data_IF_222746266544
#
_entry.id   IF_222746266544
#
_cell.length_a   1.000
_cell.length_b   1.000
_cell.length_c   1.000
_cell.angle_alpha   90.00
_cell.angle_beta   90.00
_cell.angle_gamma   90.00
#
_symmetry.space_group_name_H-M   'P 1'
#
loop_
_entity.id
_entity.type
_entity.pdbx_description
1 polymer ?
#
# COMPACT_ATOMS: atom_id res chain seq x y z
N UNK A 1 7.58 0.19 -20.26
CA UNK A 1 6.68 0.20 -19.58
C UNK A 1 5.16 1.43 -20.03
N UNK A 2 5.48 2.68 -19.64
CA UNK A 2 4.68 3.55 -19.91
C UNK A 2 3.88 2.92 -21.63
N UNK A 3 4.28 3.13 -22.58
CA UNK A 3 3.88 2.57 -23.97
C UNK A 3 2.46 1.80 -23.56
N UNK A 4 3.11 0.66 -22.95
CA UNK A 4 2.15 -0.74 -22.36
C UNK A 4 0.78 -0.25 -21.82
N UNK A 5 0.85 0.47 -21.19
CA UNK A 5 -0.92 1.55 -20.54
C UNK A 5 -1.44 1.98 -21.53
N UNK A 6 -0.75 2.96 -22.56
CA UNK A 6 -1.21 3.74 -22.83
C UNK A 6 -2.05 3.04 -24.34
N UNK A 7 -1.27 1.83 -24.86
CA UNK A 7 -1.91 0.44 -25.35
C UNK A 7 -2.32 -0.07 -24.87
N UNK A 8 -3.32 -0.25 -23.49
CA UNK A 8 -3.84 -1.22 -23.05
C UNK A 8 -3.22 -2.93 -22.91
N UNK A 9 -2.15 -2.96 -23.44
CA UNK A 9 -1.25 -4.59 -23.00
C UNK A 9 -0.83 -4.52 -21.90
N UNK A 10 -0.91 -3.21 -21.09
CA UNK A 10 -0.36 -3.76 -19.17
C UNK A 10 -0.94 -4.89 -18.91
N UNK A 11 -2.06 -5.83 -19.01
CA UNK A 11 -2.76 -6.60 -18.17
C UNK A 11 -3.60 -6.19 -17.35
N UNK A 12 -4.29 -5.25 -16.78
CA UNK A 12 -5.24 -4.70 -16.15
C UNK A 12 -6.53 -5.03 -16.47
N UNK A 13 -7.39 -5.24 -15.64
CA UNK A 13 -8.48 -5.81 -15.98
C UNK A 13 -9.47 -5.24 -16.93
N UNK A 14 -10.04 -5.66 -17.70
CA UNK A 14 -10.62 -4.87 -19.29
C UNK A 14 -12.14 -4.38 -18.41
N UNK A 15 -12.73 -5.31 -17.45
CA UNK A 15 -14.14 -4.91 -17.00
C UNK A 15 -14.24 -3.74 -15.80
N UNK A 16 -15.46 -2.62 -15.91
CA UNK A 16 -15.66 -1.53 -15.56
C UNK A 16 -16.12 -1.72 -13.91
N UNK A 17 -15.59 -2.12 -12.75
CA UNK A 17 -16.02 -2.58 -11.95
C UNK A 17 -17.01 -1.55 -10.73
N UNK A 18 -18.07 -2.01 -10.42
CA UNK A 18 -18.69 -1.44 -9.43
C UNK A 18 -18.75 -1.21 -8.32
N UNK A 19 -18.23 0.30 -7.89
CA UNK A 19 -17.89 0.38 -6.34
C UNK A 19 -18.56 -0.38 -5.51
N UNK A 20 -17.94 -0.83 -4.53
CA UNK A 20 -18.82 -0.97 -3.24
C UNK A 20 -19.71 0.13 -2.94
N UNK A 21 -20.79 -0.08 -2.87
CA UNK A 21 -21.61 0.95 -2.48
C UNK A 21 -22.20 1.87 -2.71
N UNK A 22 -22.08 1.90 -4.23
CA UNK A 22 -22.65 2.89 -5.80
C UNK A 22 -22.71 1.97 -6.44
N UNK A 23 -24.05 2.53 -7.71
CA UNK A 23 -24.04 2.07 -8.90
C UNK A 23 -23.40 2.36 -9.90
N UNK A 24 -21.87 2.89 -9.49
CA UNK A 24 -20.93 3.83 -10.56
C UNK A 24 -20.06 2.27 -10.98
N UNK A 25 -19.99 2.16 -12.26
CA UNK A 25 -18.61 1.12 -12.51
C UNK A 25 -17.67 1.94 -12.94
N UNK A 26 -16.31 1.76 -12.60
CA UNK A 26 -15.31 2.37 -12.89
C UNK A 26 -14.14 1.21 -13.12
N UNK A 27 -12.97 1.60 -14.31
CA UNK A 27 -12.27 1.16 -14.79
C UNK A 27 -11.20 1.11 -13.65
N UNK A 28 -10.51 0.09 -13.42
CA UNK A 28 -9.03 0.08 -12.74
C UNK A 28 -8.22 1.08 -13.31
N UNK A 29 -7.01 1.59 -12.50
CA UNK A 29 -6.21 3.03 -13.13
C UNK A 29 -5.20 2.59 -12.22
N UNK A 30 -4.13 3.22 -12.69
CA UNK A 30 -2.85 3.69 -12.26
C UNK A 30 -2.46 4.99 -11.27
N UNK A 31 -2.30 5.15 -10.14
CA UNK A 31 -1.88 6.39 -9.41
C UNK A 31 -0.38 6.95 -9.95
N UNK A 32 -0.80 7.39 -11.30
CA UNK A 32 0.53 7.78 -11.50
C UNK A 32 1.24 9.69 -11.06
N UNK A 33 1.93 9.91 -11.25
CA UNK A 33 2.87 11.17 -10.96
C UNK A 33 2.04 12.16 -12.63
N UNK A 34 2.51 13.66 -11.71
CA UNK A 34 2.19 14.65 -13.08
C UNK A 34 2.77 14.56 -14.60
N UNK A 35 3.96 13.86 -14.74
CA UNK A 35 4.87 13.41 -15.75
C UNK A 35 4.39 12.40 -16.81
N UNK A 36 3.18 11.56 -15.85
CA UNK A 36 2.34 10.84 -17.01
C UNK A 36 1.45 11.41 -17.78
N UNK A 37 1.40 11.15 -19.19
CA UNK A 37 -0.53 11.83 -19.98
C UNK A 37 -1.33 11.39 -19.11
N UNK A 38 -2.66 11.91 -19.20
CA UNK A 38 -3.46 11.55 -18.93
C UNK A 38 -4.19 10.33 -19.64
N UNK A 39 -4.81 9.60 -19.09
CA UNK A 39 -5.21 8.24 -20.11
C UNK A 39 -6.54 7.38 -18.54
N UNK A 40 -7.68 6.84 -19.32
CA UNK A 40 -8.11 6.60 -18.80
C UNK A 40 -8.08 5.45 -18.04
N UNK A 41 -6.84 5.14 -18.14
CA UNK A 41 -6.12 4.09 -16.87
C UNK A 41 -5.49 4.38 -16.30
N UNK A 42 -5.10 5.87 -16.18
CA UNK A 42 -4.33 6.76 -15.38
C UNK A 42 -5.10 7.91 -14.74
N UNK A 43 -4.81 7.73 -13.07
CA UNK A 43 -5.36 8.78 -12.63
C UNK A 43 -3.69 9.84 -12.11
N UNK A 44 -3.66 10.87 -12.38
CA UNK A 44 -2.45 12.21 -11.94
C UNK A 44 -3.35 13.03 -11.38
N UNK A 45 -2.27 13.83 -10.54
CA UNK A 45 -2.91 15.34 -9.84
C UNK A 45 -3.04 16.09 -10.68
N UNK A 46 -4.34 17.30 -10.59
CA UNK A 46 -4.06 18.60 -11.11
C UNK A 46 -3.52 19.28 -10.58
N UNK A 47 -2.90 20.05 -12.06
CA UNK A 47 -1.83 20.70 -11.77
C UNK A 47 -1.90 21.81 -10.26
N UNK A 48 -0.92 22.51 -9.98
CA UNK A 48 -1.08 23.41 -8.40
C UNK A 48 -1.74 24.44 -8.72
N UNK A 49 -1.62 25.28 -9.73
CA UNK A 49 -2.81 26.69 -10.40
C UNK A 49 -4.49 26.05 -10.38
N UNK A 50 -4.85 25.03 -11.08
CA UNK A 50 -6.25 24.39 -10.71
C UNK A 50 -6.64 23.86 -9.49
N UNK A 51 -5.78 22.99 -8.47
CA UNK A 51 -6.29 22.60 -7.43
C UNK A 51 -6.00 23.76 -6.23
N UNK A 52 -5.45 25.33 -6.78
CA UNK A 52 -5.94 26.43 -5.50
C UNK A 52 -7.31 26.81 -6.06
N UNK A 53 -7.48 26.98 -7.44
CA UNK A 53 -8.78 27.23 -7.28
C UNK A 53 -10.15 26.90 -7.17
N UNK A 54 -10.07 25.22 -7.32
CA UNK A 54 -10.78 24.65 -7.13
C UNK A 54 -10.61 23.09 -5.35
N UNK A 55 -11.51 23.48 -5.00
CA UNK A 55 -11.42 22.51 -3.36
C UNK A 55 -11.31 21.47 -3.77
N UNK A 56 -12.37 20.97 -4.94
CA UNK A 56 -12.55 19.61 -5.22
C UNK A 56 -11.37 18.47 -5.44
N UNK A 57 -10.44 19.95 -6.60
CA UNK A 57 -9.36 19.36 -7.24
C UNK A 57 -8.09 19.06 -5.92
N UNK A 58 -8.48 20.08 -5.15
CA UNK A 58 -7.34 20.19 -3.63
C UNK A 58 -7.71 18.39 -3.05
N UNK A 59 -9.00 18.25 -2.91
CA UNK A 59 -9.09 16.99 -2.38
C UNK A 59 -9.02 15.65 -2.88
N UNK A 60 -9.37 16.24 -4.15
CA UNK A 60 -8.37 14.94 -5.06
C UNK A 60 -7.07 14.41 -5.28
N UNK A 61 -6.55 15.39 -5.28
CA UNK A 61 -4.69 15.50 -5.10
C UNK A 61 -4.42 15.35 -3.55
N UNK A 62 -4.97 15.63 -2.62
CA UNK A 62 -5.10 15.20 -1.29
C UNK A 62 -4.82 13.54 -1.35
N UNK A 63 -6.09 13.60 -1.46
CA UNK A 63 -6.63 11.63 -1.82
C UNK A 63 -5.44 10.74 -2.70
N UNK A 64 -5.28 11.31 -3.99
CA UNK A 64 -4.15 10.14 -4.50
C UNK A 64 -2.46 10.69 -3.96
N UNK A 65 -2.12 11.71 -3.12
CA UNK A 65 -0.99 11.59 -2.64
C UNK A 65 -0.97 10.85 -1.64
N UNK A 66 -2.54 10.38 -0.69
CA UNK A 66 -2.74 9.60 0.43
C UNK A 66 -2.53 8.05 0.12
N UNK A 67 -3.05 7.97 -1.24
CA UNK A 67 -2.70 6.82 -1.84
C UNK A 67 -0.94 6.06 -1.75
N UNK A 68 -0.49 7.19 -2.64
CA UNK A 68 1.30 6.89 -3.18
C UNK A 68 1.79 7.05 -1.89
N UNK A 69 2.01 7.33 -0.79
CA UNK A 69 2.40 7.62 0.25
C UNK A 69 2.08 6.03 0.96
N UNK A 70 1.04 5.59 0.86
CA UNK A 70 0.79 4.02 1.54
C UNK A 70 1.65 2.93 0.89
N UNK A 71 1.06 3.79 -0.28
CA UNK A 71 2.36 2.50 -0.94
C UNK A 71 4.13 3.04 -0.64
N UNK A 72 4.25 3.89 -1.26
CA UNK A 72 5.71 4.25 -0.97
C UNK A 72 6.23 3.49 0.75
N UNK A 73 5.56 4.31 1.78
CA UNK A 73 5.87 3.36 3.35
C UNK A 73 5.88 2.19 3.48
N UNK A 74 4.90 1.37 2.75
CA UNK A 74 5.16 -0.37 2.61
C UNK A 74 6.36 -0.74 1.79
N UNK A 75 7.32 0.26 0.93
CA UNK A 75 8.25 -0.56 0.42
C UNK A 75 9.31 0.33 1.36
N UNK A 76 9.28 1.16 2.25
CA UNK A 76 10.32 1.88 2.59
C UNK A 76 10.41 0.99 4.07
N UNK A 77 9.35 0.59 4.57
CA UNK A 77 9.59 -1.02 5.41
C UNK A 77 9.85 -2.03 4.82
N UNK A 78 9.73 -2.13 3.88
CA UNK A 78 10.20 -3.58 3.22
C UNK A 78 11.69 -3.66 2.89
N UNK A 79 12.03 -2.33 2.58
CA UNK A 79 13.46 -1.93 2.12
C UNK A 79 14.25 -1.89 3.50
N UNK A 80 13.85 -1.29 4.56
CA UNK A 80 14.72 -1.67 5.81
C UNK A 80 14.81 -2.77 6.53
N UNK A 81 13.86 -3.60 6.19
CA UNK A 81 14.13 -5.11 6.81
C UNK A 81 14.64 -5.96 5.84
N UNK A 82 14.52 -5.67 4.72
CA UNK A 82 15.82 -6.43 3.57
C UNK A 82 16.44 -6.21 3.19
N UNK A 83 17.87 -6.43 3.03
CA UNK A 83 18.71 -5.26 2.14
C UNK A 83 19.14 -5.14 1.05
N UNK A 84 18.26 -6.44 0.43
CA UNK A 84 18.33 -7.01 -1.09
C UNK A 84 17.34 -5.48 -1.88
N UNK A 85 16.66 -5.10 -1.01
CA UNK A 85 16.06 -3.42 -1.65
C UNK A 85 17.06 -1.86 -1.95
N UNK A 86 18.04 -2.24 -0.82
CA UNK A 86 18.83 -1.13 -0.75
C UNK A 86 20.21 -0.93 -2.00
N UNK A 87 20.26 -2.59 -2.63
CA UNK A 87 20.90 -2.18 -3.77
C UNK A 87 20.11 -2.43 -5.07
N UNK A 88 20.98 -1.96 -6.32
CA UNK A 88 20.34 -2.46 -7.18
C UNK A 88 19.89 -3.96 -7.78
N UNK A 89 18.60 -3.75 -7.80
CA UNK A 89 18.85 -5.63 -8.24
C UNK A 89 18.54 -5.72 -9.69
N UNK A 90 19.90 -6.11 -9.78
CA UNK A 90 19.92 -6.89 -11.40
C UNK A 90 19.15 -8.15 -11.56
N UNK A 91 17.97 -8.18 -11.42
CA UNK A 91 17.47 -9.26 -11.99
C UNK A 91 15.88 -9.42 -12.95
N UNK A 92 15.45 -10.00 -13.81
CA UNK A 92 14.73 -9.79 -14.43
C UNK A 92 13.52 -9.77 -13.67
N UNK A 93 12.36 -8.69 -14.48
CA UNK A 93 11.43 -8.29 -13.82
C UNK A 93 10.72 -9.48 -13.12
N UNK A 94 10.65 -10.53 -13.97
CA UNK A 94 9.79 -11.46 -13.74
C UNK A 94 10.24 -12.36 -12.32
N UNK A 95 11.52 -12.89 -12.41
CA UNK A 95 11.93 -12.90 -10.49
C UNK A 95 11.80 -12.03 -9.77
N UNK A 96 11.95 -9.90 -10.17
CA UNK A 96 11.42 -9.20 -8.99
C UNK A 96 9.90 -9.50 -8.83
N UNK A 97 8.96 -9.78 -8.97
CA UNK A 97 7.38 -10.23 -9.00
C UNK A 97 7.88 -11.25 -7.59
N UNK A 98 8.70 -12.12 -7.88
CA UNK A 98 9.04 -13.47 -6.79
C UNK A 98 9.71 -12.95 -6.06
N UNK A 99 10.60 -12.11 -5.62
CA UNK A 99 11.45 -11.30 -5.02
C UNK A 99 10.32 -10.56 -3.70
N UNK A 100 9.60 -9.57 -4.44
CA UNK A 100 8.80 -8.84 -3.34
C UNK A 100 7.34 -9.67 -2.94
N UNK A 101 6.88 -10.67 -3.15
CA UNK A 101 6.11 -11.37 -3.06
C UNK A 101 6.61 -12.40 -1.81
N UNK A 102 7.95 -12.72 -1.75
CA UNK A 102 8.56 -13.69 -1.05
C UNK A 102 9.01 -13.15 0.16
N UNK A 103 8.89 -11.63 -0.31
CA UNK A 103 9.92 -10.36 1.29
C UNK A 103 8.25 -9.89 1.68
N UNK A 104 7.32 -10.24 1.44
CA UNK A 104 6.05 -9.74 1.86
C UNK A 104 5.67 -11.26 2.89
N UNK A 105 5.93 -12.30 2.19
CA UNK A 105 5.17 -13.44 3.04
C UNK A 105 5.99 -13.31 4.34
N UNK A 106 7.35 -13.54 4.19
CA UNK A 106 8.86 -13.69 4.84
C UNK A 106 8.30 -12.58 6.17
N UNK A 107 7.79 -11.00 5.50
CA UNK A 107 7.69 -10.11 6.41
C UNK A 107 6.43 -10.58 7.58
N UNK A 108 5.35 -10.87 6.71
CA UNK A 108 4.12 -11.25 7.54
C UNK A 108 4.49 -12.62 8.89
N UNK A 109 5.11 -13.24 8.31
CA UNK A 109 5.91 -14.70 9.08
C UNK A 109 6.66 -14.08 10.25
N UNK A 110 7.28 -13.13 10.13
CA UNK A 110 8.21 -12.43 11.25
C UNK A 110 7.78 -12.05 11.99
N UNK A 111 6.64 -10.60 11.49
CA UNK A 111 5.42 -10.50 12.30
C UNK A 111 4.68 -10.94 13.30
N UNK A 112 4.33 -11.94 12.25
CA UNK A 112 3.22 -13.03 13.71
C UNK A 112 4.23 -13.62 14.64
N UNK A 113 5.43 -13.90 14.24
CA UNK A 113 6.04 -14.80 15.56
C UNK A 113 6.67 -13.65 16.48
N UNK A 114 6.44 -12.42 16.12
CA UNK A 114 7.06 -11.47 16.87
C UNK A 114 5.93 -11.15 17.55
N UNK A 115 4.41 -11.06 17.01
CA UNK A 115 3.38 -10.87 17.93
C UNK A 115 2.95 -11.63 18.88
N UNK A 116 3.29 -13.14 18.56
CA UNK A 116 3.09 -14.13 19.50
C UNK A 116 4.11 -14.15 20.38
N UNK A 117 5.70 -13.39 20.60
CA UNK A 117 6.35 -13.53 21.32
C UNK A 117 6.04 -12.45 22.91
N UNK A 118 5.56 -10.98 21.68
CA UNK A 118 5.14 -9.68 22.39
C UNK A 118 4.02 -10.05 23.35
N UNK A 119 2.99 -10.96 22.64
CA UNK A 119 1.73 -11.32 23.81
C UNK A 119 2.41 -12.13 24.66
N UNK A 120 3.16 -13.46 25.03
CA UNK A 120 3.79 -13.98 25.97
C UNK A 120 4.16 -12.69 27.18
N UNK A 121 5.67 -12.04 26.68
CA UNK A 121 6.26 -11.30 27.26
C UNK A 121 4.92 -10.62 28.25
N UNK A 122 4.22 -9.79 27.32
CA UNK A 122 2.96 -9.05 27.72
C UNK A 122 1.95 -9.78 28.93
N UNK A 123 1.99 -10.79 28.68
CA UNK A 123 1.05 -11.59 29.45
C UNK A 123 2.15 -12.00 31.03
N UNK A 124 3.32 -12.38 30.85
CA UNK A 124 4.27 -12.70 32.29
C UNK A 124 4.19 -11.10 32.78
N UNK A 125 4.78 -10.15 32.20
CA UNK A 125 4.59 -9.12 32.67
C UNK A 125 3.93 -8.20 33.37
N UNK A 126 2.51 -8.88 33.13
CA UNK A 126 1.19 -8.20 33.82
C UNK A 126 0.74 -9.24 34.89
N UNK A 127 1.14 -10.14 34.98
CA UNK A 127 1.21 -11.60 36.27
C UNK A 127 2.15 -10.79 37.18
N UNK A 128 3.46 -9.83 36.60
CA UNK A 128 4.55 -9.92 37.54
C UNK A 128 4.76 -8.77 37.82
N UNK A 129 3.87 -7.37 37.44
CA UNK A 129 4.20 -5.90 38.14
C UNK A 129 2.48 -5.08 38.37
N UNK A 130 2.07 -4.95 39.42
CA UNK A 130 1.08 -4.23 39.29
C UNK A 130 2.27 -2.86 39.51
N UNK A 131 1.90 -1.96 38.51
CA UNK A 131 2.36 -0.47 38.50
C UNK A 131 3.33 -0.25 37.85
N UNK A 132 3.52 0.39 36.56
CA UNK A 132 4.44 1.48 35.99
C UNK A 132 4.01 1.88 34.79
N UNK A 133 3.48 3.17 34.03
CA UNK A 133 3.14 3.67 33.31
C UNK A 133 3.83 3.16 31.93
N UNK A 134 3.20 3.02 31.18
CA UNK A 134 4.19 2.75 29.74
C UNK A 134 4.01 4.11 29.01
N UNK A 135 5.23 4.00 28.06
CA UNK A 135 5.96 5.51 27.47
C UNK A 135 4.81 5.54 26.32
N UNK A 136 4.14 6.45 26.38
CA UNK A 136 3.76 6.91 24.91
C UNK A 136 4.19 6.98 23.39
N UNK A 137 5.51 6.54 23.19
CA UNK A 137 6.33 6.57 21.62
C UNK A 137 5.48 5.65 20.91
N UNK A 138 4.96 4.49 21.15
CA UNK A 138 4.97 3.44 20.25
C UNK A 138 3.50 3.75 20.00
N UNK A 139 2.72 4.53 20.74
CA UNK A 139 1.22 4.74 20.21
C UNK A 139 1.06 5.07 18.69
N UNK A 140 1.40 4.65 17.91
CA UNK A 140 0.47 4.43 17.00
C UNK A 140 -0.36 3.65 16.70
N UNK A 141 -2.30 3.72 16.99
CA UNK A 141 -2.54 3.31 16.54
C UNK A 141 -2.56 2.15 16.00
N UNK A 142 -2.70 0.40 17.02
CA UNK A 142 -2.86 -0.64 16.60
C UNK A 142 -4.04 -1.01 15.27
N UNK A 143 -5.01 -0.28 16.02
CA UNK A 143 -6.16 -0.15 14.53
C UNK A 143 -5.81 0.30 13.25
N UNK A 144 -5.01 1.52 13.58
CA UNK A 144 -4.40 2.10 12.12
C UNK A 144 -3.59 1.13 10.90
N UNK A 145 -3.40 -0.02 11.75
CA UNK A 145 -2.36 -0.56 11.15
C UNK A 145 -3.06 -2.27 10.72
N UNK A 146 -4.09 -2.45 11.53
CA UNK A 146 -5.38 -3.25 11.49
C UNK A 146 -6.13 -2.85 9.79
N UNK A 147 -6.70 -1.41 9.81
CA UNK A 147 -7.42 -0.99 8.76
C UNK A 147 -6.50 -1.47 7.61
N UNK A 148 -4.82 -1.03 7.42
CA UNK A 148 -3.54 -0.87 6.34
C UNK A 148 -4.16 -2.34 6.53
N UNK A 149 -3.84 -3.97 6.85
CA UNK A 149 -3.57 -5.00 6.77
C UNK A 149 -5.31 -5.10 6.48
N UNK A 150 -5.38 -4.82 6.53
CA UNK A 150 -7.06 -5.27 5.74
C UNK A 150 -7.56 -4.63 3.98
N UNK A 151 -7.15 -3.24 3.95
CA UNK A 151 -6.81 -2.64 3.04
C UNK A 151 -6.06 -3.18 1.91
N UNK A 152 -4.46 -3.39 2.48
CA UNK A 152 -3.38 -4.15 1.45
C UNK A 152 -3.71 -5.15 1.49
N UNK A 153 -4.69 -5.61 2.12
CA UNK A 153 -5.25 -7.49 1.72
C UNK A 153 -5.95 -7.68 0.81
N UNK A 154 -7.32 -6.62 0.66
CA UNK A 154 -7.88 -6.23 -0.27
C UNK A 154 -7.29 -5.93 -1.61
N UNK A 155 -6.27 -5.13 -1.42
CA UNK A 155 -5.55 -4.42 -2.72
C UNK A 155 -4.82 -5.58 -3.45
N UNK A 156 -4.57 -6.62 -2.97
CA UNK A 156 -3.43 -7.47 -3.27
C UNK A 156 -3.85 -8.58 -3.31
N UNK A 157 -4.84 -9.05 -2.40
CA UNK A 157 -5.91 -10.93 -2.93
C UNK A 157 -7.10 -10.39 -3.89
N UNK A 158 -7.46 -9.55 -3.76
CA UNK A 158 -8.45 -9.53 -5.02
C UNK A 158 -8.22 -9.43 -6.36
N UNK A 159 -7.65 -10.18 -6.34
CA UNK A 159 -6.79 -10.81 -7.74
C UNK A 159 -6.27 -12.33 -7.53
N UNK A 160 -7.45 -12.71 -7.16
CA UNK A 160 -7.86 -14.16 -7.88
C UNK A 160 -9.65 -14.58 -7.68
N UNK A 161 -9.95 -14.58 -8.78
CA UNK A 161 -11.14 -14.86 -9.37
C UNK A 161 -11.63 -14.84 -10.90
N UNK A 162 -10.75 -15.64 -11.63
CA UNK A 162 -10.73 -16.35 -12.52
C UNK A 162 -9.73 -17.10 -13.26
#
# INVERSE_FOLDING_TARGET
MGQRIYTEKFGLPSEDIQLPGSDKCLPYVIVGDEAFRLHKRIMKPFNRAQAKADFEKSVFNYRLSRARRVSENAFGLLSQIFRVFYTPIAIKPETCDLLITATCCLHNLIRDGYEEINTQIVHEELTNTQTTMRPLARCEDMETWKVLKYEMLQMFFTRKAK
#
